data_IF_369770544210
#
_entry.id   IF_369770544210
#
_cell.length_a   1.000
_cell.length_b   1.000
_cell.length_c   1.000
_cell.angle_alpha   90.00
_cell.angle_beta   90.00
_cell.angle_gamma   90.00
#
_symmetry.space_group_name_H-M   'P 1'
#
loop_
_entity.id
_entity.type
_entity.pdbx_description
1 polymer ?
#
# COMPACT_ATOMS: atom_id res chain seq x y z
N UNK A 1 -5.63 11.78 14.99
CA UNK A 1 -5.71 10.45 15.85
C UNK A 1 -5.88 9.85 14.27
N UNK A 2 -5.16 8.71 13.52
CA UNK A 2 -5.95 7.96 12.41
C UNK A 2 -7.01 7.08 13.26
N UNK A 3 -7.90 6.89 12.33
CA UNK A 3 -9.22 5.84 13.28
C UNK A 3 -8.54 4.33 13.09
N UNK A 4 -8.83 3.85 14.64
CA UNK A 4 -8.80 2.25 14.08
C UNK A 4 -8.66 1.26 12.85
N UNK A 5 -7.95 0.32 12.49
CA UNK A 5 -8.54 -0.30 11.50
C UNK A 5 -9.24 -2.03 12.06
N UNK A 6 -10.43 -1.67 11.86
CA UNK A 6 -11.60 -2.97 12.27
C UNK A 6 -11.62 -3.99 11.31
N UNK A 7 -11.94 -5.37 11.98
CA UNK A 7 -12.51 -6.57 10.85
C UNK A 7 -13.14 -5.82 9.51
N UNK A 8 -14.29 -4.75 9.56
CA UNK A 8 -14.91 -4.23 8.34
C UNK A 8 -13.70 -3.64 7.89
N UNK A 9 -12.50 -3.32 8.17
CA UNK A 9 -11.98 -2.57 6.82
C UNK A 9 -10.92 -2.86 6.35
N UNK A 10 -10.76 -4.75 7.03
CA UNK A 10 -9.66 -5.64 6.18
C UNK A 10 -10.17 -6.55 5.08
N UNK A 11 -9.37 -6.94 4.24
CA UNK A 11 -9.92 -7.39 3.14
C UNK A 11 -9.94 -6.88 1.72
N UNK A 12 -10.48 -7.16 0.53
CA UNK A 12 -10.36 -7.00 -0.77
C UNK A 12 -11.83 -6.34 -0.72
N UNK A 13 -12.15 -5.15 -0.69
CA UNK A 13 -13.60 -4.21 -0.66
C UNK A 13 -13.52 -3.52 -2.61
N UNK A 14 -14.37 -4.14 -2.96
CA UNK A 14 -14.91 -3.56 -4.14
C UNK A 14 -15.52 -2.20 -3.81
N UNK A 15 -14.64 -0.72 -3.86
CA UNK A 15 -15.23 0.31 -4.38
C UNK A 15 -16.38 0.56 -5.25
N UNK A 16 -15.70 0.28 -6.85
CA UNK A 16 -16.59 0.99 -7.60
C UNK A 16 -16.62 -0.88 -9.02
N UNK A 17 -17.70 -0.76 -9.11
CA UNK A 17 -18.01 -2.22 -10.39
C UNK A 17 -17.74 -1.02 -11.80
N UNK A 18 -17.38 -1.35 -12.72
CA UNK A 18 -17.27 -0.88 -13.81
C UNK A 18 -18.20 -0.46 -14.34
N UNK A 19 -18.33 0.30 -15.11
CA UNK A 19 -19.85 1.43 -15.51
C UNK A 19 -20.26 0.56 -16.60
N UNK A 20 -19.75 -0.39 -17.63
CA UNK A 20 -20.21 -1.30 -18.73
C UNK A 20 -19.54 -2.98 -18.14
N UNK A 21 -20.21 -3.51 -18.08
CA UNK A 21 -19.80 -5.12 -17.76
C UNK A 21 -20.17 -6.22 -18.68
N UNK A 22 -20.76 -5.58 -19.74
CA UNK A 22 -20.87 -6.48 -20.81
C UNK A 22 -19.78 -6.53 -22.55
N UNK A 23 -18.92 -5.47 -21.85
CA UNK A 23 -17.77 -6.09 -22.62
C UNK A 23 -16.61 -6.34 -21.43
N UNK A 24 -16.95 -7.66 -21.03
CA UNK A 24 -15.93 -7.94 -20.23
C UNK A 24 -13.84 -8.19 -20.44
N UNK A 25 -14.16 -8.10 -21.96
CA UNK A 25 -12.58 -8.38 -22.33
C UNK A 25 -11.71 -6.69 -22.07
N UNK A 26 -13.16 -6.19 -21.91
CA UNK A 26 -12.25 -4.10 -21.84
C UNK A 26 -12.10 -4.13 -20.25
N UNK A 27 -12.60 -5.16 -19.11
CA UNK A 27 -12.66 -4.84 -17.90
C UNK A 27 -11.05 -5.02 -16.86
N UNK A 28 -10.61 -3.84 -16.41
CA UNK A 28 -9.03 -3.87 -15.84
C UNK A 28 -9.78 -3.90 -14.34
N UNK A 29 -8.86 -4.88 -13.22
CA UNK A 29 -9.41 -4.89 -11.98
C UNK A 29 -8.00 -4.09 -11.34
N UNK A 30 -8.09 -3.13 -10.81
CA UNK A 30 -7.13 -1.84 -10.03
C UNK A 30 -6.94 -2.41 -8.27
N UNK A 31 -6.24 -2.66 -7.60
CA UNK A 31 -6.17 -2.67 -6.46
C UNK A 31 -5.28 -1.83 -5.85
N UNK A 32 -5.84 -1.40 -5.22
CA UNK A 32 -5.40 0.04 -4.24
C UNK A 32 -4.79 -1.04 -2.57
N UNK A 33 -3.42 -0.83 -2.23
CA UNK A 33 -2.92 -0.88 -0.79
C UNK A 33 -2.45 -0.03 0.03
N UNK A 34 -2.82 0.17 0.98
CA UNK A 34 -2.45 1.13 2.20
C UNK A 34 -1.10 0.68 2.80
N UNK A 35 -0.95 1.63 3.12
CA UNK A 35 0.79 1.56 4.24
C UNK A 35 0.65 1.65 5.41
N UNK A 36 1.66 1.25 6.17
CA UNK A 36 1.41 0.68 7.45
C UNK A 36 1.37 1.86 8.57
N UNK A 37 0.38 2.03 9.59
CA UNK A 37 -0.11 3.00 10.40
C UNK A 37 -1.30 3.76 9.46
N UNK A 38 -1.54 3.02 8.57
CA UNK A 38 -3.16 4.03 8.02
C UNK A 38 -3.95 3.51 7.48
N UNK A 39 -5.26 3.92 8.10
CA UNK A 39 -6.37 3.10 7.76
C UNK A 39 -6.74 3.07 5.85
N UNK A 40 -7.32 2.10 5.81
CA UNK A 40 -7.11 1.43 4.35
C UNK A 40 -8.07 2.12 3.42
N UNK A 41 -8.82 2.99 3.89
CA UNK A 41 -10.27 3.49 3.47
C UNK A 41 -9.84 5.28 3.06
N UNK A 42 -8.93 5.62 4.54
CA UNK A 42 -8.48 6.97 4.34
C UNK A 42 -7.26 7.09 3.73
N UNK A 43 -6.65 6.17 3.62
CA UNK A 43 -5.13 6.40 2.61
C UNK A 43 -5.46 6.95 1.74
N UNK A 44 -6.67 7.34 0.81
CA UNK A 44 -6.86 7.67 -0.52
C UNK A 44 -7.24 8.83 -0.16
N UNK A 45 -7.74 9.79 0.42
CA UNK A 45 -8.79 10.70 0.75
C UNK A 45 -7.90 12.17 0.89
N UNK A 46 -8.32 12.99 0.34
CA UNK A 46 -8.31 14.71 0.43
C UNK A 46 -8.94 15.36 1.35
N UNK A 47 -8.84 16.05 2.30
CA UNK A 47 -9.39 17.33 2.51
C UNK A 47 -9.92 18.13 1.28
N UNK A 48 -10.64 18.48 0.65
CA UNK A 48 -11.52 19.11 -0.34
C UNK A 48 -12.02 20.80 -0.06
N UNK A 49 -12.00 20.62 1.16
CA UNK A 49 -13.23 21.60 2.03
C UNK A 49 -12.08 22.39 2.44
N UNK A 50 -12.47 23.45 3.79
CA UNK A 50 -11.67 23.91 4.27
C UNK A 50 -10.82 23.19 5.83
N UNK A 51 -10.11 24.26 6.88
CA UNK A 51 -10.23 23.48 8.05
C UNK A 51 -11.17 23.64 8.98
N UNK A 52 -12.17 24.64 8.49
CA UNK A 52 -13.08 25.12 9.96
C UNK A 52 -14.54 23.81 9.26
N UNK A 53 -14.53 23.37 8.04
CA UNK A 53 -15.36 22.10 7.40
C UNK A 53 -14.87 21.38 6.10
N UNK A 54 -14.04 20.23 7.14
CA UNK A 54 -13.52 19.07 6.36
C UNK A 54 -14.04 18.79 5.52
N UNK A 55 -14.34 18.81 4.25
CA UNK A 55 -15.04 17.56 2.85
C UNK A 55 -13.51 16.46 2.35
N UNK A 56 -13.69 15.39 2.67
CA UNK A 56 -13.14 14.50 2.65
C UNK A 56 -13.53 13.82 0.93
N UNK A 57 -12.58 14.00 -0.06
CA UNK A 57 -12.96 13.34 -1.39
C UNK A 57 -11.85 12.07 -1.26
N UNK A 58 -12.20 10.89 -1.41
CA UNK A 58 -12.22 9.75 -2.26
C UNK A 58 -11.74 9.04 -3.36
N UNK A 59 -10.36 10.01 -4.04
CA UNK A 59 -10.17 9.87 -5.57
C UNK A 59 -9.84 8.29 -6.09
N UNK A 60 -10.05 7.34 -5.43
CA UNK A 60 -10.51 5.72 -6.28
C UNK A 60 -11.85 5.60 -6.04
N UNK A 61 -12.88 6.32 -5.88
CA UNK A 61 -14.21 6.37 -5.72
C UNK A 61 -14.98 7.36 -6.42
N UNK A 62 -14.93 8.30 -6.09
CA UNK A 62 -15.27 10.23 -6.72
C UNK A 62 -15.19 9.57 -8.28
N UNK A 63 -16.75 9.83 -8.72
CA UNK A 63 -16.80 9.83 -10.02
C UNK A 63 -15.99 10.54 -11.27
N UNK A 64 -15.69 11.90 -10.77
CA UNK A 64 -14.67 12.45 -11.24
C UNK A 64 -13.36 12.40 -11.37
N UNK A 65 -12.54 11.13 -10.57
CA UNK A 65 -11.50 11.37 -10.35
C UNK A 65 -10.95 10.06 -11.13
N UNK A 66 -10.38 8.93 -10.46
CA UNK A 66 -10.02 7.48 -11.28
C UNK A 66 -11.30 6.71 -11.67
N UNK A 67 -12.18 6.81 -11.43
CA UNK A 67 -13.35 6.06 -12.05
C UNK A 67 -13.79 6.86 -13.67
N UNK A 68 -13.75 8.50 -13.83
CA UNK A 68 -13.21 9.19 -14.96
C UNK A 68 -12.38 8.72 -16.02
N UNK A 69 -11.12 8.40 -15.37
CA UNK A 69 -10.19 8.01 -15.91
C UNK A 69 -9.93 6.61 -15.96
N UNK A 70 -10.59 6.04 -15.33
CA UNK A 70 -10.50 4.59 -15.92
C UNK A 70 -12.66 4.08 -15.49
N UNK A 71 -12.75 4.21 -17.02
CA UNK A 71 -14.25 3.62 -16.82
C UNK A 71 -14.79 2.26 -16.48
N UNK A 72 -13.54 1.13 -17.42
CA UNK A 72 -14.07 0.04 -17.38
C UNK A 72 -13.52 -0.78 -16.46
N UNK A 73 -12.66 0.17 -15.68
CA UNK A 73 -12.15 -0.48 -14.13
C UNK A 73 -12.99 -0.64 -13.18
N UNK A 74 -12.63 -1.99 -12.63
CA UNK A 74 -13.18 -2.95 -11.50
C UNK A 74 -12.34 -1.89 -10.39
N UNK A 75 -12.70 -1.05 -9.23
CA UNK A 75 -11.52 -0.38 -8.18
C UNK A 75 -11.72 -1.54 -7.14
N UNK A 76 -10.87 -1.79 -6.51
CA UNK A 76 -10.72 -2.35 -5.07
C UNK A 76 -9.85 -1.67 -4.07
N UNK A 77 -10.17 -1.52 -2.90
CA UNK A 77 -9.19 -1.90 -2.47
C UNK A 77 -8.68 -2.84 -1.33
N UNK A 78 -7.66 -3.25 -0.82
CA UNK A 78 -7.31 -4.00 0.38
C UNK A 78 -6.84 -3.86 1.57
N UNK A 79 -7.49 -3.76 2.80
CA UNK A 79 -7.33 -3.44 3.79
C UNK A 79 -6.58 -4.52 4.65
N UNK A 80 -5.23 -4.33 5.42
CA UNK A 80 -4.74 -5.52 6.33
C UNK A 80 -4.79 -4.35 8.04
N UNK A 81 -4.43 -5.24 8.89
CA UNK A 81 -4.47 -4.23 9.82
C UNK A 81 -3.28 -3.79 10.51
N UNK A 82 -2.63 -2.38 10.23
CA UNK A 82 -1.88 -1.76 10.02
C UNK A 82 -0.97 -0.80 11.31
N UNK A 83 -1.84 -1.08 12.42
CA UNK A 83 -1.82 -0.48 13.54
C UNK A 83 -0.51 -1.03 14.53
N UNK A 84 0.60 -0.68 14.26
CA UNK A 84 2.00 -1.34 14.90
C UNK A 84 1.90 -0.82 16.43
N UNK A 85 1.38 0.40 17.00
CA UNK A 85 1.32 0.83 18.21
C UNK A 85 -0.11 1.60 19.05
N UNK A 86 -0.09 1.21 19.72
CA UNK A 86 -1.78 1.34 20.63
C UNK A 86 -2.16 0.27 20.86
N UNK A 87 -3.10 0.38 22.17
CA UNK A 87 -3.86 -0.73 22.32
C UNK A 87 -4.45 -1.41 20.74
N UNK A 88 -4.45 -2.64 20.94
CA UNK A 88 -4.31 -3.73 19.51
C UNK A 88 -3.15 -3.95 18.76
N UNK A 89 -1.94 -3.01 18.97
CA UNK A 89 -0.65 -3.15 17.91
C UNK A 89 -0.60 -4.78 17.75
N UNK A 90 -0.36 -4.82 16.18
CA UNK A 90 -0.08 -6.24 15.67
C UNK A 90 1.54 -6.11 15.29
N UNK A 91 2.41 -6.59 15.31
CA UNK A 91 3.38 -7.20 14.24
C UNK A 91 3.37 -7.74 12.86
N UNK A 92 2.60 -6.89 12.01
CA UNK A 92 3.04 -7.76 10.69
C UNK A 92 4.09 -7.61 10.23
N UNK A 93 3.98 -8.35 9.15
CA UNK A 93 5.06 -9.44 7.80
C UNK A 93 4.65 -8.96 6.79
N UNK A 94 5.47 -8.51 5.86
CA UNK A 94 4.82 -7.85 4.36
C UNK A 94 4.17 -9.48 3.93
N UNK A 95 5.53 -10.73 4.04
CA UNK A 95 4.98 -12.09 3.65
C UNK A 95 3.80 -12.27 4.15
N UNK A 96 3.14 -11.96 5.54
CA UNK A 96 1.88 -12.51 5.92
C UNK A 96 0.63 -11.72 5.42
N UNK A 97 0.99 -10.59 5.27
CA UNK A 97 0.11 -9.84 4.45
C UNK A 97 -0.31 -10.65 2.71
N UNK A 98 0.89 -10.30 2.47
CA UNK A 98 1.41 -10.33 0.79
C UNK A 98 0.47 -11.84 0.15
N UNK A 99 0.29 -12.99 1.26
CA UNK A 99 0.05 -14.64 1.38
C UNK A 99 -1.76 -13.92 1.53
N UNK A 100 -2.08 -12.95 2.43
CA UNK A 100 -3.76 -13.22 2.78
C UNK A 100 -4.34 -12.04 1.40
N UNK A 101 -3.35 -11.99 0.67
CA UNK A 101 -3.43 -10.49 -0.32
C UNK A 101 -3.96 -11.68 -1.27
N UNK A 102 -2.90 -12.43 -1.52
CA UNK A 102 -3.26 -13.64 -2.94
C UNK A 102 -4.31 -14.35 -2.50
N UNK A 103 -4.73 -15.07 -1.21
CA UNK A 103 -5.92 -15.79 -0.94
C UNK A 103 -7.46 -14.94 -1.42
N UNK A 104 -7.00 -13.41 -1.22
CA UNK A 104 -8.23 -12.66 -1.59
C UNK A 104 -8.54 -12.56 -2.80
N UNK A 105 -7.15 -12.15 -3.79
CA UNK A 105 -7.61 -12.20 -4.92
C UNK A 105 -7.68 -13.66 -5.92
N UNK A 106 -7.71 -14.69 -5.19
CA UNK A 106 -7.55 -15.93 -6.10
C UNK A 106 -9.38 -16.20 -6.53
N UNK A 107 -9.91 -16.11 -4.68
CA UNK A 107 -11.73 -15.46 -4.27
C UNK A 107 -12.05 -14.85 -5.74
N UNK A 108 -11.42 -13.43 -5.72
CA UNK A 108 -12.16 -13.11 -6.12
C UNK A 108 -12.25 -12.56 -7.48
N UNK A 109 -11.30 -13.51 -8.39
CA UNK A 109 -11.09 -13.13 -9.49
C UNK A 109 -11.19 -15.16 -10.11
N UNK A 110 -11.54 -15.73 -8.98
CA UNK A 110 -11.77 -17.29 -9.74
C UNK A 110 -12.73 -17.70 -11.21
N UNK A 111 -13.17 -16.54 -11.78
CA UNK A 111 -13.79 -16.48 -13.09
C UNK A 111 -13.17 -16.15 -13.95
N UNK A 112 -12.02 -15.37 -13.47
CA UNK A 112 -11.45 -14.36 -14.52
C UNK A 112 -10.08 -14.25 -14.14
N UNK A 113 -9.74 -15.21 -13.81
CA UNK A 113 -7.74 -15.18 -13.20
C UNK A 113 -6.93 -14.36 -14.27
N UNK A 114 -7.37 -14.28 -15.31
CA UNK A 114 -6.08 -13.78 -16.30
C UNK A 114 -6.90 -12.13 -16.51
N UNK A 115 -7.55 -11.50 -16.19
CA UNK A 115 -8.10 -10.45 -16.48
C UNK A 115 -6.86 -9.44 -16.07
N UNK A 116 -6.47 -8.20 -16.53
CA UNK A 116 -5.49 -7.26 -16.71
C UNK A 116 -5.61 -6.76 -14.94
N UNK A 117 -4.13 -6.55 -14.18
CA UNK A 117 -4.59 -6.23 -13.08
C UNK A 117 -3.26 -5.36 -12.51
N UNK A 118 -3.83 -4.40 -12.27
CA UNK A 118 -3.13 -3.23 -11.70
C UNK A 118 -2.96 -2.83 -9.92
N UNK A 119 -1.54 -2.62 -9.74
CA UNK A 119 -1.96 -2.71 -8.29
C UNK A 119 -1.22 -0.89 -8.22
N UNK A 120 -1.90 -0.56 -7.01
CA UNK A 120 -1.81 0.96 -6.70
C UNK A 120 -1.06 0.99 -5.16
N UNK A 121 0.03 1.21 -4.44
CA UNK A 121 0.31 0.88 -3.14
C UNK A 121 0.97 2.20 -2.53
N UNK A 122 0.80 2.01 -1.55
CA UNK A 122 1.35 3.15 -0.36
C UNK A 122 2.80 2.55 0.42
N UNK A 123 3.91 3.00 0.62
CA UNK A 123 4.65 2.92 1.32
C UNK A 123 4.81 1.19 1.23
N UNK A 124 4.27 1.06 2.84
CA UNK A 124 4.81 -0.38 3.06
C UNK A 124 4.08 -1.65 2.15
N UNK A 125 2.97 -1.16 1.80
CA UNK A 125 1.62 -2.23 0.84
C UNK A 125 2.77 -2.03 -0.51
N UNK A 126 3.67 -1.24 -0.97
CA UNK A 126 4.70 -1.73 -1.90
C UNK A 126 5.30 -3.08 -1.72
N UNK A 127 5.48 -3.33 -0.67
CA UNK A 127 6.45 -4.48 -0.31
C UNK A 127 5.85 -5.52 -0.70
N UNK A 128 4.77 -5.63 0.23
CA UNK A 128 3.17 -6.47 0.26
C UNK A 128 2.79 -6.70 -1.18
N UNK A 129 2.69 -6.20 -2.46
CA UNK A 129 2.75 -6.26 -3.53
C UNK A 129 3.72 -6.73 -4.42
N UNK A 130 4.79 -6.70 -3.91
CA UNK A 130 6.03 -6.87 -4.67
C UNK A 130 6.10 -8.44 -3.85
N UNK A 131 6.12 -8.79 -3.01
CA UNK A 131 6.39 -10.16 -2.14
C UNK A 131 4.95 -11.34 -3.24
N UNK A 132 3.72 -10.41 -2.64
CA UNK A 132 2.52 -10.99 -3.57
C UNK A 132 2.92 -11.55 -4.76
N UNK A 133 3.28 -10.18 -5.95
CA UNK A 133 3.58 -10.91 -7.32
C UNK A 133 5.20 -12.47 -7.37
N UNK A 134 6.31 -11.96 -6.17
CA UNK A 134 7.29 -13.15 -6.53
C UNK A 134 6.94 -14.34 -5.96
N UNK A 135 5.98 -14.49 -4.84
CA UNK A 135 4.86 -15.78 -4.52
C UNK A 135 4.58 -16.45 -5.85
N UNK A 136 3.29 -15.49 -6.54
CA UNK A 136 2.52 -15.58 -7.61
C UNK A 136 3.03 -16.36 -8.66
N UNK A 137 4.45 -15.37 -9.19
CA UNK A 137 5.52 -16.05 -9.97
C UNK A 137 6.29 -16.89 -9.61
N UNK A 138 6.54 -17.49 -8.62
CA UNK A 138 7.11 -18.57 -7.60
C UNK A 138 6.16 -19.68 -8.38
N UNK A 139 4.73 -19.78 -7.48
CA UNK A 139 3.95 -21.22 -8.05
C UNK A 139 2.75 -20.14 -8.77
N UNK A 140 2.83 -20.81 -9.82
CA UNK A 140 1.63 -20.31 -10.90
C UNK A 140 0.60 -21.33 -10.54
N UNK A 141 1.00 -22.43 -10.18
CA UNK A 141 -0.40 -23.42 -9.80
C UNK A 141 -0.89 -22.87 -9.04
N UNK A 142 -0.78 -22.71 -7.67
CA UNK A 142 -1.36 -21.87 -6.32
C UNK A 142 -1.62 -20.64 -6.92
N UNK A 143 -1.28 -19.57 -7.31
CA UNK A 143 -1.65 -18.68 -7.79
C UNK A 143 -1.89 -18.17 -9.23
N UNK A 144 -2.76 -18.59 -9.74
CA UNK A 144 -2.64 -18.45 -11.52
C UNK A 144 -3.34 -17.20 -11.86
N UNK A 145 -2.31 -16.86 -13.50
CA UNK A 145 -2.90 -15.13 -13.67
C UNK A 145 -2.35 -14.02 -12.98
N UNK A 146 -2.19 -13.95 -11.55
CA UNK A 146 -1.81 -12.97 -10.57
C UNK A 146 -0.20 -12.59 -11.33
N UNK A 147 0.21 -13.11 -11.18
CA UNK A 147 1.88 -12.43 -11.94
C UNK A 147 1.39 -12.02 -13.13
N UNK A 148 0.92 -13.07 -14.29
CA UNK A 148 1.19 -12.78 -16.02
C UNK A 148 0.42 -11.87 -16.18
N UNK A 149 -0.86 -11.61 -15.55
CA UNK A 149 -1.71 -10.47 -15.71
C UNK A 149 -1.69 -9.08 -15.34
N UNK A 150 -1.01 -9.09 -14.41
CA UNK A 150 -0.29 -7.70 -13.73
C UNK A 150 0.24 -7.21 -14.83
N UNK A 151 -0.49 -5.84 -15.04
CA UNK A 151 0.16 -4.96 -16.42
C UNK A 151 0.62 -3.59 -15.88
N UNK A 152 0.18 -3.36 -14.36
CA UNK A 152 0.78 -1.91 -13.90
C UNK A 152 1.11 -2.11 -12.40
N UNK A 153 1.94 -1.26 -12.49
CA UNK A 153 2.19 -1.33 -11.01
C UNK A 153 2.41 0.58 -10.51
N UNK A 154 1.90 0.88 -9.45
CA UNK A 154 2.34 2.41 -9.26
C UNK A 154 2.52 2.07 -7.64
N UNK A 155 3.60 3.25 -7.23
CA UNK A 155 4.39 2.64 -6.01
C UNK A 155 4.08 4.58 -5.40
N UNK A 156 3.44 4.74 -4.79
CA UNK A 156 3.50 6.03 -3.46
C UNK A 156 4.15 5.62 -2.44
N UNK A 157 5.82 6.38 -2.14
CA UNK A 157 6.34 6.84 -1.25
C UNK A 157 7.15 5.39 -0.78
N UNK A 158 6.87 3.99 -1.65
CA UNK A 158 7.31 2.92 -0.93
C UNK A 158 8.93 2.71 -0.56
N UNK A 159 9.41 2.46 0.16
CA UNK A 159 11.09 2.65 0.56
C UNK A 159 11.50 1.74 0.01
N UNK A 160 11.76 1.32 -1.21
CA UNK A 160 12.65 0.50 -2.17
C UNK A 160 14.11 0.09 -1.31
N UNK A 161 14.67 1.35 -0.89
CA UNK A 161 15.76 1.37 -0.57
C UNK A 161 16.68 1.44 1.24
N UNK A 162 15.44 1.66 1.55
CA UNK A 162 15.15 1.49 3.00
C UNK A 162 14.55 2.68 2.85
N UNK A 163 13.79 3.94 3.80
CA UNK A 163 13.84 4.66 4.35
C UNK A 163 14.96 5.76 5.59
N UNK A 164 15.41 6.83 5.30
CA UNK A 164 16.39 7.46 5.79
C UNK A 164 16.03 7.80 7.75
N UNK A 165 17.02 6.64 8.49
CA UNK A 165 16.55 6.75 9.59
C UNK A 165 15.99 7.43 10.62
N UNK A 166 16.90 8.73 10.19
CA UNK A 166 15.82 9.83 11.29
C UNK A 166 14.52 10.02 11.50
N UNK A 167 13.79 10.04 10.01
CA UNK A 167 12.04 9.97 10.56
C UNK A 167 11.32 8.61 10.87
N UNK A 168 12.56 7.24 10.82
CA UNK A 168 11.91 6.27 11.94
C UNK A 168 12.27 6.54 13.17
N UNK A 169 12.87 6.74 13.28
CA UNK A 169 13.57 6.90 14.84
C UNK A 169 12.78 7.64 15.13
N UNK A 170 12.20 8.93 14.57
CA UNK A 170 11.42 9.96 15.42
C UNK A 170 9.75 9.69 15.81
N UNK A 171 9.55 8.86 14.41
CA UNK A 171 8.28 7.79 14.48
C UNK A 171 8.24 7.03 15.86
N UNK A 172 9.11 5.89 15.55
CA UNK A 172 9.34 5.33 16.89
C UNK A 172 9.57 6.06 18.41
N UNK A 173 10.31 6.73 18.21
CA UNK A 173 10.73 8.05 19.39
C UNK A 173 9.45 8.23 20.18
N UNK A 174 8.60 8.84 18.63
CA UNK A 174 7.06 9.49 19.41
C UNK A 174 6.11 8.37 20.22
N UNK A 175 6.12 7.58 19.02
CA UNK A 175 5.45 6.25 19.75
C UNK A 175 5.36 5.89 20.99
N UNK A 176 6.91 5.53 21.30
CA UNK A 176 7.32 5.14 22.80
C UNK A 176 7.29 6.26 23.67
N UNK A 177 6.88 7.39 23.31
CA UNK A 177 6.10 8.82 24.22
C UNK A 177 5.26 8.66 24.95
N UNK A 178 4.76 8.13 23.72
CA UNK A 178 3.15 7.86 24.33
C UNK A 178 2.45 6.98 24.73
N UNK A 179 2.67 5.88 24.28
CA UNK A 179 2.29 4.30 24.86
C UNK A 179 3.60 4.01 25.59
N UNK A 180 3.16 2.14 26.05
CA UNK A 180 3.88 1.40 26.80
C UNK A 180 4.15 0.60 25.56
N UNK A 181 5.82 -0.15 26.58
CA UNK A 181 6.67 -0.45 25.45
C UNK A 181 6.08 -1.80 24.56
N UNK A 182 5.16 -2.18 25.68
CA UNK A 182 4.41 -3.70 24.94
C UNK A 182 3.25 -3.32 23.62
N UNK A 183 2.81 -1.50 24.53
CA UNK A 183 2.14 -1.26 23.09
C UNK A 183 2.96 -1.00 21.49
N UNK A 184 4.03 -1.33 21.34
CA UNK A 184 4.91 -0.54 20.55
C UNK A 184 5.46 -1.70 19.73
N UNK A 185 5.59 -2.09 18.31
CA UNK A 185 5.86 -2.94 17.76
C UNK A 185 6.52 -2.34 16.85
N UNK A 186 8.41 -2.36 17.28
CA UNK A 186 9.05 -1.62 16.47
C UNK A 186 9.55 -2.50 14.88
N UNK A 187 9.38 -3.88 15.22
CA UNK A 187 9.60 -4.53 13.98
C UNK A 187 9.31 -4.26 13.31
N UNK A 188 7.96 -3.72 12.70
CA UNK A 188 7.26 -3.58 11.72
C UNK A 188 7.68 -2.40 10.71
N UNK A 189 8.64 -1.29 11.53
CA UNK A 189 9.13 -0.41 11.12
C UNK A 189 10.96 -0.40 10.64
N UNK A 190 11.22 -1.59 10.93
CA UNK A 190 12.80 -2.26 11.04
C UNK A 190 13.10 -3.13 9.68
N UNK A 191 11.81 -2.93 8.65
CA UNK A 191 11.55 -3.40 7.37
C UNK A 191 11.95 -2.67 6.65
N UNK A 192 12.07 -1.47 6.56
CA UNK A 192 11.97 0.02 6.51
C UNK A 192 13.05 0.53 6.28
N UNK A 193 14.18 -0.50 7.33
CA UNK A 193 16.02 0.35 7.34
C UNK A 193 16.70 0.17 6.37
N UNK A 194 17.37 1.23 5.66
CA UNK A 194 18.64 0.68 4.94
C UNK A 194 19.38 -0.31 5.17
N UNK A 195 19.45 -1.26 4.34
CA UNK A 195 20.26 -2.87 4.10
C UNK A 195 19.35 -3.84 4.94
N UNK A 196 17.80 -3.40 5.26
CA UNK A 196 17.05 -4.33 5.39
C UNK A 196 17.42 -6.21 4.66
N UNK A 197 17.97 -7.30 5.33
CA UNK A 197 18.30 -8.10 4.19
C UNK A 197 16.93 -8.66 3.23
N UNK A 198 15.60 -8.22 3.93
CA UNK A 198 13.99 -9.01 3.42
C UNK A 198 13.84 -7.68 2.15
N UNK A 199 13.93 -6.70 2.72
CA UNK A 199 13.75 -5.61 1.73
C UNK A 199 14.26 -5.41 0.65
N UNK A 200 15.89 -5.68 0.68
CA UNK A 200 16.87 -5.69 -0.52
C UNK A 200 16.65 -7.36 -1.20
N UNK A 201 16.38 -8.59 -0.38
CA UNK A 201 16.33 -9.44 -1.26
C UNK A 201 14.83 -9.43 -2.23
N UNK A 202 13.38 -8.77 -1.77
CA UNK A 202 12.29 -8.75 -2.13
C UNK A 202 12.59 -7.60 -3.25
N UNK A 203 13.44 -6.50 -3.32
CA UNK A 203 13.42 -5.79 -4.10
C UNK A 203 14.56 -6.38 -6.16
N UNK A 204 15.64 -6.92 -4.71
CA UNK A 204 16.79 -7.52 -5.96
C UNK A 204 15.89 -9.05 -6.86
N UNK A 205 15.04 -9.51 -6.26
CA UNK A 205 14.44 -10.65 -6.57
C UNK A 205 13.35 -10.01 -7.49
N UNK A 206 12.28 -8.65 -7.36
CA UNK A 206 11.82 -8.16 -8.38
C UNK A 206 12.33 -7.84 -9.50
N UNK A 207 13.24 -7.41 -9.41
CA UNK A 207 14.17 -6.96 -10.63
C UNK A 207 14.40 -7.74 -11.39
N UNK A 208 15.12 -9.10 -11.20
CA UNK A 208 15.20 -10.11 -12.05
C UNK A 208 13.83 -10.57 -12.77
N UNK A 209 12.66 -10.52 -12.42
CA UNK A 209 11.27 -10.78 -13.31
C UNK A 209 11.12 -9.79 -13.78
N UNK A 210 11.53 -8.48 -13.82
CA UNK A 210 11.08 -7.83 -15.32
C UNK A 210 12.07 -7.79 -16.62
N UNK A 211 12.68 -9.15 -16.68
CA UNK A 211 13.86 -9.75 -17.67
C UNK A 211 12.58 -10.94 -18.31
N UNK A 212 11.33 -11.44 -17.45
CA UNK A 212 10.07 -12.30 -18.16
C UNK A 212 9.36 -11.54 -19.41
N UNK A 213 8.31 -12.16 -20.00
CA UNK A 213 7.37 -11.74 -20.62
C UNK A 213 6.80 -10.49 -20.21
N UNK A 214 6.09 -10.71 -18.96
CA UNK A 214 5.89 -9.75 -17.86
C UNK A 214 6.01 -8.80 -18.05
N UNK A 215 5.17 -7.75 -18.84
CA UNK A 215 5.70 -6.22 -18.75
C UNK A 215 5.26 -5.22 -18.05
N UNK A 216 4.64 -5.35 -17.10
CA UNK A 216 3.97 -4.92 -16.29
C UNK A 216 5.10 -3.37 -15.84
N UNK A 217 4.09 -2.24 -16.43
CA UNK A 217 4.40 -0.95 -16.60
C UNK A 217 4.69 -0.13 -14.81
N UNK A 218 5.59 0.08 -14.23
CA UNK A 218 5.85 0.51 -13.20
C UNK A 218 6.46 2.12 -13.19
N UNK A 219 5.72 2.93 -12.09
CA UNK A 219 5.63 4.28 -11.87
C UNK A 219 5.43 4.39 -10.25
N UNK A 220 6.95 5.45 -9.98
CA UNK A 220 7.52 5.64 -8.73
C UNK A 220 6.63 7.13 -8.54
N UNK A 221 6.15 7.69 -7.01
CA UNK A 221 6.15 8.60 -7.06
C UNK A 221 6.87 8.76 -5.38
N UNK A 222 7.47 9.66 -4.83
CA UNK A 222 8.12 10.32 -4.14
C UNK A 222 7.14 11.63 -3.35
N UNK A 223 7.41 11.76 -1.75
CA UNK A 223 7.35 12.96 -1.11
C UNK A 223 7.98 13.94 -0.91
N UNK A 224 8.08 15.07 -1.50
CA UNK A 224 9.19 16.20 -1.91
C UNK A 224 8.77 17.28 -0.68
N UNK A 225 7.74 17.09 0.47
CA UNK A 225 7.69 17.98 1.36
C UNK A 225 8.06 17.08 2.73
N UNK A 226 7.92 17.81 3.50
CA UNK A 226 8.63 17.21 4.87
C UNK A 226 7.14 16.83 5.60
N UNK A 227 7.08 15.40 6.58
CA UNK A 227 5.86 15.22 6.76
C UNK A 227 5.79 15.14 8.44
N UNK A 228 4.78 15.89 9.02
CA UNK A 228 4.36 16.17 10.56
C UNK A 228 3.92 15.02 11.37
N UNK A 229 5.16 14.43 11.84
CA UNK A 229 5.04 13.15 12.42
C UNK A 229 4.29 12.64 13.57
N UNK A 230 4.21 14.23 14.26
CA UNK A 230 3.36 14.40 15.69
C UNK A 230 1.26 14.17 15.57
N UNK A 231 1.28 14.76 13.85
CA UNK A 231 -0.03 14.38 13.73
C UNK A 231 -0.39 13.08 13.72
N UNK A 232 0.50 12.30 12.62
CA UNK A 232 0.94 10.78 12.42
C UNK A 232 0.01 10.24 14.17
N UNK A 233 0.25 10.72 14.98
CA UNK A 233 0.48 10.17 16.24
C UNK A 233 -0.61 10.84 17.38
N UNK A 234 -1.69 11.87 16.77
CA UNK A 234 -2.34 11.70 17.57
C UNK A 234 -2.90 12.88 18.08
N UNK A 235 -1.55 14.03 18.27
CA UNK A 235 -1.44 15.31 18.73
C UNK A 235 -0.82 16.49 17.85
N UNK A 236 -0.93 17.57 18.20
CA UNK A 236 -0.79 19.17 17.75
C UNK A 236 0.97 19.12 16.98
N UNK A 237 0.95 19.61 16.03
CA UNK A 237 1.90 19.99 14.94
C UNK A 237 3.63 20.05 15.72
N UNK A 238 4.36 18.73 15.49
CA UNK A 238 6.05 18.80 15.35
C UNK A 238 5.80 18.69 13.79
N UNK A 239 6.00 20.05 13.06
CA UNK A 239 6.75 19.58 11.85
C UNK A 239 8.60 19.59 11.77
N UNK A 240 9.11 18.51 11.22
CA UNK A 240 10.36 17.52 11.60
C UNK A 240 10.60 17.74 10.22
N UNK A 241 11.47 18.65 9.53
CA UNK A 241 12.57 18.78 8.42
C UNK A 241 13.03 17.59 7.91
N UNK A 242 12.77 16.68 7.24
CA UNK A 242 13.73 15.27 6.34
C UNK A 242 14.54 15.95 5.20
N UNK A 243 15.80 17.13 5.73
CA UNK A 243 16.61 17.05 4.76
C UNK A 243 17.01 15.86 4.07
N UNK A 244 16.39 15.54 3.00
CA UNK A 244 17.05 14.72 1.77
C UNK A 244 18.04 14.83 0.79
N UNK A 245 19.26 14.90 1.13
CA UNK A 245 20.40 14.94 0.04
C UNK A 245 19.85 14.54 -1.47
N UNK A 246 19.77 15.05 -2.12
CA UNK A 246 20.04 14.19 -3.70
C UNK A 246 21.16 13.93 -4.15
N UNK A 247 20.89 12.82 -4.22
CA UNK A 247 21.42 12.19 -5.56
C UNK A 247 20.45 11.30 -6.49
N UNK A 248 20.29 11.45 -7.31
CA UNK A 248 20.05 10.49 -8.58
C UNK A 248 21.38 10.28 -9.20
N UNK A 249 21.38 9.18 -10.26
CA UNK A 249 22.19 8.63 -11.00
C UNK A 249 22.54 9.55 -12.05
#
# INVERSE_FOLDING_TARGET
MVRPVTDDDIGLKVLREPRDASEQAQIIDIVAIHGIGAHPDDSWCKNVGTAQSPQWANWLDMEDMLPAVAPHARIMRYGYQSQWFGEGAVRQKASTVAHRLLLALKRKREEFLFRPLVFIAHCFGGLVVLKALLDAQHDENEWPGVFASTTGLVFFGTPFRGAEGMSQVEILKAARREYQENEVQPEVLKVLEPGNEFLQEVVDQFGKTQRLANKAQVACFYELKSSNVGKIMGKENQTICGKRKLRLP
#
